data_IF_771603087301
#
_entry.id   IF_771603087301
#
_cell.length_a   1.000
_cell.length_b   1.000
_cell.length_c   1.000
_cell.angle_alpha   90.00
_cell.angle_beta   90.00
_cell.angle_gamma   90.00
#
_symmetry.space_group_name_H-M   'P 1'
#
loop_
_entity.id
_entity.type
_entity.pdbx_description
1 polymer ?
#
# COMPACT_ATOMS: atom_id res chain seq x y z
N UNK A 1 19.38 -4.77 27.39
CA UNK A 1 18.68 -4.93 26.12
C UNK A 1 19.50 -3.26 25.16
N UNK A 2 20.47 -2.99 25.12
CA UNK A 2 20.92 -2.05 24.45
C UNK A 2 20.47 -1.78 23.20
N UNK A 3 19.70 -1.75 22.34
CA UNK A 3 20.35 -1.32 21.18
C UNK A 3 18.76 -0.67 20.58
N UNK A 4 19.34 1.02 20.09
CA UNK A 4 18.42 2.00 20.05
C UNK A 4 17.23 1.56 18.85
N UNK A 5 16.34 0.84 19.66
CA UNK A 5 15.49 0.32 18.53
C UNK A 5 14.53 1.67 18.04
N UNK A 6 14.47 1.96 16.90
CA UNK A 6 13.49 3.45 16.31
C UNK A 6 12.68 2.98 16.01
N UNK A 7 11.65 1.40 15.40
CA UNK A 7 10.82 0.89 14.64
C UNK A 7 10.64 0.05 15.10
N UNK A 8 9.55 -0.71 14.97
CA UNK A 8 8.93 -1.95 14.73
C UNK A 8 8.29 -2.42 13.95
N UNK A 9 8.33 -3.30 13.12
CA UNK A 9 7.65 -3.82 12.03
C UNK A 9 7.11 -4.96 12.38
N UNK A 10 5.84 -5.63 11.62
CA UNK A 10 4.89 -6.64 12.36
C UNK A 10 4.44 -7.21 11.12
N UNK A 11 5.00 -7.94 10.69
CA UNK A 11 4.08 -8.60 8.92
C UNK A 11 3.44 -10.28 9.14
N UNK A 12 2.26 -10.56 9.83
CA UNK A 12 1.09 -9.65 10.03
C UNK A 12 0.90 -9.85 11.17
N UNK A 13 -0.39 -9.29 11.67
CA UNK A 13 -1.27 -9.53 13.34
C UNK A 13 -1.71 -10.59 13.09
N UNK A 14 -2.46 -11.65 12.12
CA UNK A 14 -3.06 -12.69 11.97
C UNK A 14 -2.53 -13.90 12.25
N UNK A 15 -1.02 -13.42 12.18
CA UNK A 15 0.17 -14.62 12.57
C UNK A 15 0.96 -14.54 14.08
N UNK A 16 0.13 -13.71 14.53
CA UNK A 16 0.10 -13.34 16.31
C UNK A 16 -0.93 -14.25 17.00
N UNK A 17 -0.39 -14.71 18.40
CA UNK A 17 -1.14 -15.50 18.76
C UNK A 17 -1.60 -14.50 20.30
N UNK A 18 -2.39 -14.28 20.88
CA UNK A 18 -2.60 -13.82 21.97
C UNK A 18 -2.79 -14.86 22.90
N UNK A 19 -3.39 -14.12 24.37
CA UNK A 19 -3.66 -15.08 25.22
C UNK A 19 -4.94 -16.22 25.14
N UNK A 20 -4.17 -17.70 25.78
CA UNK A 20 -4.99 -18.41 25.53
C UNK A 20 -6.43 -18.82 25.59
N UNK A 21 -7.05 -17.77 26.74
CA UNK A 21 -8.61 -17.76 26.73
C UNK A 21 -9.27 -16.75 26.20
N UNK A 22 -8.76 -16.50 25.01
CA UNK A 22 -9.87 -15.39 23.76
C UNK A 22 -10.86 -15.67 23.13
N UNK A 23 -12.16 -15.94 23.28
CA UNK A 23 -13.30 -15.73 23.39
C UNK A 23 -13.39 -16.44 21.78
N UNK A 24 -12.87 -15.49 21.20
CA UNK A 24 -12.61 -15.58 19.78
C UNK A 24 -11.62 -15.01 19.15
N UNK A 25 -11.28 -15.28 17.58
CA UNK A 25 -10.04 -14.30 16.93
C UNK A 25 -10.27 -13.09 17.13
N UNK A 26 -11.55 -12.66 16.66
CA UNK A 26 -11.59 -10.82 16.76
C UNK A 26 -10.92 -10.37 18.09
N UNK A 27 -11.55 -11.35 19.29
CA UNK A 27 -11.31 -10.87 20.58
C UNK A 27 -9.54 -10.43 20.81
N UNK A 28 -9.21 -12.03 20.25
CA UNK A 28 -7.60 -12.21 20.82
C UNK A 28 -7.14 -10.78 19.59
N UNK A 29 -7.09 -10.51 18.40
CA UNK A 29 -6.63 -9.62 17.33
C UNK A 29 -6.64 -8.17 18.29
N UNK A 30 -8.20 -8.10 18.72
CA UNK A 30 -8.40 -6.58 19.49
C UNK A 30 -7.18 -7.06 21.09
N UNK A 31 -7.26 -7.79 21.79
CA UNK A 31 -6.11 -7.73 22.58
C UNK A 31 -4.55 -7.90 22.24
N UNK A 32 -4.09 -8.06 21.55
CA UNK A 32 -2.95 -7.71 20.08
C UNK A 32 -3.06 -6.33 20.00
N UNK A 33 -3.87 -5.77 19.75
CA UNK A 33 -3.87 -4.14 19.13
C UNK A 33 -3.36 -3.44 20.17
N UNK A 34 -4.47 -3.54 21.23
CA UNK A 34 -4.29 -2.98 22.40
C UNK A 34 -2.83 -2.86 22.82
N UNK A 35 -2.57 -4.09 23.03
CA UNK A 35 -1.29 -4.33 23.91
C UNK A 35 0.10 -3.94 22.69
N UNK A 36 0.37 -4.11 21.66
CA UNK A 36 0.78 -2.98 20.46
C UNK A 36 0.41 -1.63 20.69
N UNK A 37 -0.41 -1.12 20.96
CA UNK A 37 -0.53 0.33 21.39
C UNK A 37 0.06 0.98 22.54
N UNK A 38 -0.13 -0.07 23.75
CA UNK A 38 0.21 0.04 25.20
C UNK A 38 2.05 -0.17 24.48
N UNK A 39 2.53 -1.37 24.10
CA UNK A 39 3.73 -1.00 23.74
C UNK A 39 4.71 0.37 23.24
N UNK A 40 3.93 0.42 21.91
CA UNK A 40 4.13 1.58 21.29
C UNK A 40 4.25 3.39 21.88
N UNK A 41 3.84 3.26 23.14
CA UNK A 41 4.03 4.40 24.07
C UNK A 41 4.68 4.34 24.80
N UNK A 42 4.76 2.83 25.54
CA UNK A 42 5.78 2.60 26.61
C UNK A 42 7.48 2.91 26.35
N UNK A 43 7.44 2.29 25.05
CA UNK A 43 8.55 2.25 24.20
C UNK A 43 9.22 3.70 23.82
N UNK A 44 8.30 4.59 23.67
CA UNK A 44 8.10 6.30 22.46
C UNK A 44 8.84 5.59 21.43
N UNK A 45 8.20 4.57 20.52
CA UNK A 45 8.60 4.53 19.38
C UNK A 45 7.20 3.88 18.42
N UNK A 46 7.42 4.11 17.26
CA UNK A 46 6.48 3.86 16.22
C UNK A 46 6.45 2.37 15.98
N UNK A 47 4.89 1.68 16.13
CA UNK A 47 4.94 -0.09 15.61
C UNK A 47 3.88 0.19 14.07
N UNK A 48 4.66 -0.87 13.14
CA UNK A 48 4.04 -0.86 11.74
C UNK A 48 3.71 -2.17 11.88
N UNK A 49 2.41 -2.36 11.59
CA UNK A 49 1.59 -3.41 11.78
C UNK A 49 0.96 -4.03 10.20
N UNK A 50 1.18 -4.65 9.58
CA UNK A 50 0.42 -4.96 8.48
C UNK A 50 -1.01 -6.11 9.39
N UNK A 51 -1.98 -5.90 8.10
CA UNK A 51 -3.30 -6.74 8.69
C UNK A 51 -3.97 -6.77 7.31
N UNK A 52 -4.42 -8.19 7.65
CA UNK A 52 -5.05 -8.75 6.42
C UNK A 52 -6.51 -7.97 6.83
N UNK A 53 -7.05 -7.53 5.31
CA UNK A 53 -8.21 -7.57 5.63
C UNK A 53 -9.56 -8.62 5.20
N UNK A 54 -10.57 -8.27 5.34
CA UNK A 54 -11.97 -8.86 4.89
C UNK A 54 -11.92 -9.32 3.69
N UNK A 55 -12.28 -10.66 3.28
CA UNK A 55 -12.45 -10.66 2.08
C UNK A 55 -13.72 -10.35 1.16
N UNK A 56 -14.32 -9.92 2.02
CA UNK A 56 -15.78 -8.86 1.54
C UNK A 56 -15.48 -7.86 0.70
N UNK A 57 -14.48 -7.57 0.73
CA UNK A 57 -13.63 -6.43 -0.13
C UNK A 57 -14.12 -6.93 -1.47
N UNK A 58 -13.70 -7.67 -1.88
CA UNK A 58 -13.24 -8.86 -3.13
C UNK A 58 -14.82 -8.94 -3.73
N UNK A 59 -16.22 -8.85 -3.13
CA UNK A 59 -17.15 -9.02 -3.48
C UNK A 59 -18.04 -7.65 -4.00
N UNK A 60 -17.20 -6.67 -3.36
CA UNK A 60 -17.66 -5.40 -4.22
C UNK A 60 -17.60 -4.67 -5.64
N UNK A 61 -18.20 -3.95 -5.54
CA UNK A 61 -18.01 -3.83 -7.46
C UNK A 61 -16.96 -2.92 -7.72
N UNK A 62 -16.25 -2.32 -7.19
CA UNK A 62 -15.14 -1.18 -7.17
C UNK A 62 -13.63 -1.74 -6.27
N UNK A 63 -14.23 -2.79 -5.21
CA UNK A 63 -12.95 -3.72 -4.62
C UNK A 63 -12.38 -2.65 -3.69
N UNK A 64 -12.59 -1.69 -3.43
CA UNK A 64 -11.65 -0.47 -2.81
C UNK A 64 -11.41 -0.98 -1.28
N UNK A 65 -10.79 -1.00 -0.63
CA UNK A 65 -10.24 -1.23 0.83
C UNK A 65 -11.01 0.40 1.64
N UNK A 66 -11.38 -0.32 3.04
CA UNK A 66 -12.41 0.78 3.70
C UNK A 66 -11.82 0.33 5.13
N UNK A 67 -12.20 1.17 5.92
CA UNK A 67 -12.27 0.64 7.31
C UNK A 67 -13.27 -0.41 8.01
N UNK A 68 -14.19 0.10 7.33
CA UNK A 68 -15.07 -1.64 7.48
C UNK A 68 -14.32 -2.70 6.96
N UNK A 69 -13.91 -2.85 6.33
CA UNK A 69 -12.55 -3.90 5.87
C UNK A 69 -12.02 -4.98 7.09
N UNK A 70 -11.37 -3.54 7.73
CA UNK A 70 -10.49 -3.93 9.58
C UNK A 70 -11.66 -4.93 10.28
N UNK A 71 -13.21 -5.18 10.33
CA UNK A 71 -13.84 -5.21 10.96
C UNK A 71 -13.96 -6.21 11.82
N UNK A 72 -13.46 -7.43 11.33
CA UNK A 72 -12.89 -8.59 12.10
C UNK A 72 -11.73 -8.45 13.11
N UNK A 73 -11.42 -6.55 13.21
CA UNK A 73 -10.36 -6.84 14.16
C UNK A 73 -10.90 -5.16 14.55
N UNK A 74 -12.20 -5.35 15.00
CA UNK A 74 -12.98 -3.61 15.64
C UNK A 74 -11.89 -3.06 16.12
N UNK A 75 -11.62 -3.72 16.67
CA UNK A 75 -10.30 -2.54 17.83
C UNK A 75 -8.78 -2.01 16.71
N UNK A 76 -8.41 -2.58 16.26
CA UNK A 76 -7.68 -2.01 15.31
C UNK A 76 -7.60 -0.71 14.80
N UNK A 77 -9.06 -0.53 14.37
CA UNK A 77 -9.20 0.48 13.61
C UNK A 77 -9.48 1.59 14.78
N UNK A 78 -9.60 1.57 15.96
CA UNK A 78 -9.42 2.56 17.15
C UNK A 78 -8.42 2.34 17.82
N UNK A 79 -7.97 1.43 17.93
CA UNK A 79 -6.04 1.83 18.08
C UNK A 79 -4.82 2.52 17.28
N UNK A 80 -5.16 2.40 16.84
CA UNK A 80 -4.46 2.92 14.91
C UNK A 80 -4.43 4.25 15.11
N UNK A 81 -3.64 5.09 14.84
CA UNK A 81 -3.22 6.26 14.86
C UNK A 81 -3.73 6.53 13.67
N UNK A 82 -3.35 5.86 12.58
CA UNK A 82 -3.07 5.81 11.04
C UNK A 82 -3.64 4.44 10.60
N UNK A 83 -4.29 4.30 9.54
CA UNK A 83 -4.46 3.60 8.90
C UNK A 83 -4.41 3.36 7.38
N UNK A 84 -3.72 2.73 7.15
CA UNK A 84 -3.21 3.12 5.60
C UNK A 84 -3.34 2.01 4.60
N UNK A 85 -4.23 1.72 3.45
CA UNK A 85 -5.01 0.86 2.51
C UNK A 85 -3.59 0.82 1.38
N UNK A 86 -3.15 0.15 0.95
CA UNK A 86 -2.65 -0.05 -0.31
C UNK A 86 -3.28 -1.02 -1.27
N UNK A 87 -4.09 -0.39 -2.18
CA UNK A 87 -4.81 -0.42 -3.50
C UNK A 87 -4.50 -0.26 -4.69
N UNK A 88 -4.49 -1.95 -5.32
CA UNK A 88 -3.97 -2.02 -6.96
C UNK A 88 -5.06 -2.85 -7.70
N UNK A 89 -5.72 -1.56 -8.49
CA UNK A 89 -6.84 -2.22 -9.18
C UNK A 89 -6.96 -3.16 -9.79
N UNK A 90 -5.42 -3.27 -10.73
CA UNK A 90 -4.78 -4.01 -11.72
C UNK A 90 -4.90 -5.79 -11.42
N UNK A 91 -4.99 -6.08 -10.28
CA UNK A 91 -5.21 -7.10 -9.21
C UNK A 91 -6.45 -7.24 -9.74
N UNK A 92 -7.42 -7.18 -9.80
CA UNK A 92 -9.10 -7.28 -10.00
C UNK A 92 -9.81 -6.90 -11.39
N UNK A 93 -8.89 -6.18 -12.02
CA UNK A 93 -9.31 -5.78 -13.25
C UNK A 93 -8.52 -6.55 -14.58
N UNK A 94 -8.28 -6.22 -15.89
CA UNK A 94 -7.78 -6.64 -16.68
C UNK A 94 -7.32 -5.81 -17.18
N UNK A 95 -6.07 -5.39 -17.28
CA UNK A 95 -5.27 -4.34 -17.68
C UNK A 95 -5.08 -4.21 -18.56
N UNK A 96 -5.33 -5.23 -19.83
CA UNK A 96 -5.22 -5.16 -20.98
C UNK A 96 -6.56 -4.27 -21.56
N UNK A 97 -7.55 -4.42 -20.92
CA UNK A 97 -8.65 -3.62 -21.53
C UNK A 97 -8.60 -1.88 -20.88
N UNK A 98 -7.94 -2.10 -19.86
CA UNK A 98 -7.65 -0.16 -19.28
C UNK A 98 -5.84 0.23 -18.88
N UNK A 99 -5.50 0.83 -19.69
CA UNK A 99 -4.30 1.18 -19.63
C UNK A 99 -4.02 2.06 -18.12
N UNK A 100 -5.01 2.32 -17.83
CA UNK A 100 -4.76 3.63 -16.77
C UNK A 100 -4.76 3.08 -15.42
N UNK A 101 -5.05 1.90 -15.21
CA UNK A 101 -4.92 1.00 -13.94
C UNK A 101 -3.63 -0.02 -13.88
N UNK A 102 -2.82 0.04 -15.23
CA UNK A 102 -1.86 -0.78 -15.38
C UNK A 102 -0.53 -0.04 -14.06
N UNK A 103 0.02 -1.37 -14.01
CA UNK A 103 1.03 -0.86 -12.85
C UNK A 103 0.63 0.49 -11.75
N UNK A 104 -0.82 0.60 -11.30
CA UNK A 104 -1.23 1.48 -10.50
C UNK A 104 -1.53 0.96 -9.03
N UNK A 105 -0.95 2.04 -7.86
CA UNK A 105 -1.19 1.44 -6.96
C UNK A 105 -1.36 2.66 -5.94
N UNK A 106 -2.51 2.54 -5.20
CA UNK A 106 -3.64 3.51 -4.69
C UNK A 106 -2.75 3.90 -3.14
N UNK A 107 -2.35 4.62 -2.62
CA UNK A 107 -2.07 4.67 -1.43
C UNK A 107 -3.40 4.89 -0.67
N UNK A 108 -4.23 4.76 0.09
CA UNK A 108 -5.32 5.33 1.40
C UNK A 108 -5.16 5.58 2.36
N UNK A 109 -4.90 6.95 2.84
CA UNK A 109 -5.11 6.92 4.34
C UNK A 109 -6.46 7.14 4.60
N UNK A 110 -6.77 5.65 5.11
CA UNK A 110 -8.49 5.80 5.37
C UNK A 110 -8.58 6.30 6.77
N UNK A 111 -7.85 6.57 7.53
CA UNK A 111 -7.78 6.70 9.49
C UNK A 111 -6.67 7.80 9.46
N UNK A 112 -6.22 9.00 10.04
CA UNK A 112 -4.93 9.98 10.46
C UNK A 112 -5.95 10.87 11.80
N UNK A 113 -5.47 10.28 13.06
CA UNK A 113 -5.43 11.46 14.08
C UNK A 113 -5.36 12.65 14.59
N UNK A 114 -3.75 12.62 13.88
CA UNK A 114 -3.21 14.24 13.43
C UNK A 114 -3.12 15.00 12.43
N UNK A 115 -4.05 14.64 11.35
CA UNK A 115 -3.88 14.92 10.17
C UNK A 115 -4.85 14.66 9.33
N UNK A 116 -5.11 15.18 8.23
CA UNK A 116 -6.10 14.76 7.03
C UNK A 116 -6.33 13.70 6.58
N UNK A 117 -7.19 13.13 6.27
CA UNK A 117 -7.04 11.25 5.43
C UNK A 117 -7.09 12.10 3.96
N UNK A 118 -6.68 11.18 2.96
CA UNK A 118 -6.30 11.37 1.65
C UNK A 118 -5.94 10.23 0.57
N UNK A 119 -5.69 10.37 -0.67
CA UNK A 119 -4.99 9.21 -0.97
C UNK A 119 -3.92 9.85 -2.16
N UNK A 120 -2.99 9.40 -2.68
CA UNK A 120 -1.60 9.33 -3.90
C UNK A 120 -1.82 8.28 -4.47
N UNK A 121 -1.19 8.13 -5.90
CA UNK A 121 -1.24 7.42 -6.67
C UNK A 121 0.75 6.93 -6.91
N UNK A 122 0.26 5.98 -6.79
CA UNK A 122 2.20 5.54 -6.95
C UNK A 122 1.93 4.34 -8.02
N UNK A 123 3.25 4.19 -8.89
CA UNK A 123 3.64 3.41 -9.72
C UNK A 123 4.39 1.90 -8.94
N UNK A 124 3.31 0.71 -9.34
CA UNK A 124 4.06 -0.57 -8.87
C UNK A 124 4.96 -1.35 -10.05
N UNK A 125 6.05 -1.54 -10.16
CA UNK A 125 6.80 -1.74 -10.26
C UNK A 125 6.96 -3.85 -10.35
N UNK A 126 6.19 -4.16 -11.28
CA UNK A 126 6.02 -6.01 -10.31
C UNK A 126 7.40 -6.54 -10.34
N UNK A 127 8.29 -6.34 -11.40
CA UNK A 127 9.40 -7.06 -12.00
C UNK A 127 10.54 -6.65 -10.71
N UNK A 128 9.94 -5.76 -9.97
CA UNK A 128 11.27 -5.07 -9.07
C UNK A 128 10.37 -5.84 -7.51
N UNK A 129 9.30 -5.25 -7.77
CA UNK A 129 8.57 -5.59 -6.41
C UNK A 129 8.55 -4.38 -5.69
N UNK A 130 8.55 -2.87 -6.22
CA UNK A 130 9.13 -1.70 -6.09
C UNK A 130 7.67 -0.59 -6.40
N UNK A 131 7.66 0.21 -5.48
CA UNK A 131 6.62 1.49 -5.55
C UNK A 131 7.59 2.43 -6.16
N UNK A 132 6.78 3.20 -6.96
CA UNK A 132 7.81 4.38 -7.30
C UNK A 132 6.74 5.43 -7.64
N UNK A 133 7.40 7.10 -7.56
CA UNK A 133 6.31 8.16 -8.08
C UNK A 133 5.58 8.15 -9.28
N UNK A 134 4.30 8.26 -9.28
CA UNK A 134 3.66 8.19 -10.69
C UNK A 134 4.19 9.79 -11.18
N UNK A 135 4.58 9.99 -12.37
CA UNK A 135 4.92 11.19 -12.91
C UNK A 135 4.11 11.12 -14.16
N UNK A 136 2.84 12.27 -13.62
CA UNK A 136 2.15 12.60 -14.92
C UNK A 136 2.99 13.38 -15.79
N UNK A 137 3.45 13.10 -17.11
CA UNK A 137 3.60 13.83 -18.18
C UNK A 137 2.08 13.92 -18.88
N UNK A 138 2.00 15.64 -18.48
CA UNK A 138 0.81 16.27 -19.85
C UNK A 138 1.02 15.86 -20.83
N UNK A 139 0.01 15.64 -21.73
CA UNK A 139 0.93 15.49 -23.49
C UNK A 139 1.30 17.06 -24.06
N UNK A 140 0.72 18.21 -23.03
CA UNK A 140 1.60 19.40 -23.69
C UNK A 140 2.95 19.34 -23.16
N UNK A 141 3.72 18.71 -22.56
CA UNK A 141 4.74 18.62 -21.76
C UNK A 141 5.85 17.52 -22.75
N UNK A 142 5.15 16.63 -23.45
CA UNK A 142 6.07 16.04 -24.46
C UNK A 142 6.96 17.01 -25.26
N UNK A 143 8.41 16.53 -25.11
CA UNK A 143 9.16 17.24 -26.33
C UNK A 143 8.38 16.71 -27.74
N UNK A 144 8.72 18.00 -28.69
CA UNK A 144 8.36 17.42 -29.88
C UNK A 144 8.78 16.53 -30.46
N UNK A 145 8.51 15.08 -31.05
CA UNK A 145 8.81 13.88 -31.73
C UNK A 145 10.39 14.93 -32.87
N UNK A 146 11.45 13.74 -32.12
CA UNK A 146 12.66 13.96 -32.96
C UNK A 146 12.40 14.13 -34.03
N UNK A 147 12.87 15.13 -35.01
CA UNK A 147 12.76 15.06 -36.41
C UNK A 147 13.58 13.36 -36.97
N UNK A 148 12.80 12.82 -38.11
CA UNK A 148 13.81 11.75 -38.39
C UNK A 148 14.76 12.15 -39.32
N UNK A 149 16.06 11.62 -38.61
CA UNK A 149 17.21 11.84 -39.11
C UNK A 149 17.04 11.18 -40.34
N UNK A 150 17.21 10.69 -41.29
CA UNK A 150 17.23 10.33 -42.75
C UNK A 150 18.82 10.40 -42.71
N UNK A 151 19.09 8.77 -42.07
CA UNK A 151 20.13 8.20 -42.46
C UNK A 151 20.55 8.16 -43.83
N UNK A 152 21.78 9.33 -44.26
CA UNK A 152 22.14 9.58 -45.62
C UNK A 152 23.14 8.15 -45.62
N UNK A 153 22.94 7.67 -46.51
CA UNK A 153 23.46 6.20 -46.96
C UNK A 153 25.12 6.65 -46.98
N UNK A 154 25.70 5.93 -45.99
CA UNK A 154 27.26 5.76 -46.17
C UNK A 154 27.09 5.45 -47.73
N UNK A 155 27.93 6.72 -48.48
CA UNK A 155 28.47 6.22 -49.60
C UNK A 155 29.97 4.96 -49.40
N UNK A 156 30.01 3.87 -50.12
CA UNK A 156 30.59 3.54 -50.02
C UNK A 156 31.89 3.96 -50.83
N UNK A 157 33.09 3.99 -50.05
CA UNK A 157 34.29 4.20 -50.57
C UNK A 157 34.87 3.58 -51.71
N UNK A 158 35.32 4.50 -52.81
CA UNK A 158 35.70 3.57 -54.16
C UNK A 158 36.83 2.90 -53.91
N UNK A 159 37.14 1.61 -53.99
CA UNK A 159 38.06 0.46 -53.75
C UNK A 159 37.86 -0.43 -53.05
#
# INVERSE_FOLDING_TARGET
LEKDIGLIMIDYLQLMRGPQNAESREREISVISGGLKALAKELDIPIVALSQLNRQVESRADKRPQLSDLRESGSIEQDADMVIFVHRPETYGNPKDDEEIKNLAEIIIGKQRSGPTGEFKLTFQKEYTRFERRIFISPQELPPPMPDYEIAAEEEPPF
#
